data_IF_014327587028
#
_entry.id   IF_014327587028
#
_cell.length_a   1.000
_cell.length_b   1.000
_cell.length_c   1.000
_cell.angle_alpha   90.00
_cell.angle_beta   90.00
_cell.angle_gamma   90.00
#
_symmetry.space_group_name_H-M   'P 1'
#
loop_
_entity.id
_entity.type
_entity.pdbx_description
1 polymer ?
#
# COMPACT_ATOMS: atom_id res chain seq x y z
N UNK A 1 -17.35 -12.87 14.60
CA UNK A 1 -16.50 -12.24 15.60
C UNK A 1 -16.04 -13.21 17.06
N UNK A 2 -14.84 -13.40 16.36
CA UNK A 2 -14.26 -14.43 17.45
C UNK A 2 -14.12 -13.10 19.28
N UNK A 3 -15.12 -14.09 19.77
CA UNK A 3 -15.22 -13.86 21.29
C UNK A 3 -13.91 -13.77 22.11
N UNK A 4 -13.11 -14.56 21.68
CA UNK A 4 -12.18 -14.78 22.44
C UNK A 4 -10.32 -14.01 22.46
N UNK A 5 -10.21 -12.97 22.95
CA UNK A 5 -9.08 -12.12 22.92
C UNK A 5 -7.81 -13.05 23.04
N UNK A 6 -7.51 -14.36 23.27
CA UNK A 6 -6.28 -14.72 23.23
C UNK A 6 -6.17 -15.36 21.94
N UNK A 7 -6.35 -15.44 20.86
CA UNK A 7 -5.99 -15.44 19.72
C UNK A 7 -5.81 -14.45 18.83
N UNK A 8 -5.54 -13.14 19.56
CA UNK A 8 -5.59 -12.04 18.60
C UNK A 8 -3.56 -11.76 18.11
N UNK A 9 -3.16 -11.96 17.21
CA UNK A 9 -1.75 -12.23 17.02
C UNK A 9 -0.94 -10.60 17.25
N UNK A 10 -0.14 -10.59 18.23
CA UNK A 10 0.43 -9.69 18.81
C UNK A 10 0.80 -8.51 17.97
N UNK A 11 0.44 -7.57 17.49
CA UNK A 11 0.66 -6.38 16.23
C UNK A 11 -0.62 -6.71 15.04
N UNK A 12 -1.45 -6.91 15.59
CA UNK A 12 -2.25 -7.27 14.61
C UNK A 12 -2.92 -6.13 13.51
N UNK A 13 -3.08 -6.21 11.95
CA UNK A 13 -3.59 -5.20 11.35
C UNK A 13 -5.17 -5.13 11.32
N UNK A 14 -5.79 -4.00 11.89
CA UNK A 14 -7.29 -4.11 11.73
C UNK A 14 -7.76 -2.56 10.99
N UNK A 15 -8.90 -2.69 10.22
CA UNK A 15 -9.42 -1.47 9.81
C UNK A 15 -9.42 -0.25 10.97
N UNK A 16 -9.88 -0.49 12.29
CA UNK A 16 -9.48 0.79 13.12
C UNK A 16 -8.39 1.06 13.66
N UNK A 17 -7.25 -0.05 13.11
CA UNK A 17 -5.81 0.70 13.69
C UNK A 17 -4.69 1.15 12.78
N UNK A 18 -4.84 0.98 11.70
CA UNK A 18 -4.50 1.10 10.34
C UNK A 18 -4.60 2.26 9.11
N UNK A 19 -3.68 2.65 8.46
CA UNK A 19 -4.17 3.39 7.55
C UNK A 19 -2.94 2.88 6.13
N UNK A 20 -3.55 3.20 5.06
CA UNK A 20 -3.28 2.53 3.66
C UNK A 20 -2.61 4.14 3.24
N UNK A 21 -1.42 3.40 3.17
CA UNK A 21 -0.58 5.02 2.27
C UNK A 21 0.46 4.46 0.80
N UNK A 22 -0.10 5.21 -0.03
CA UNK A 22 0.32 4.65 -1.25
C UNK A 22 1.43 6.15 -2.26
N UNK A 23 2.78 5.75 -2.53
CA UNK A 23 3.46 6.62 -2.73
C UNK A 23 3.75 6.35 -4.05
N UNK A 24 3.69 7.07 -5.03
CA UNK A 24 4.21 7.24 -6.34
C UNK A 24 3.86 6.51 -7.43
N UNK A 25 2.54 5.99 -7.34
CA UNK A 25 1.57 5.30 -8.38
C UNK A 25 1.34 6.38 -9.33
N UNK A 26 2.44 6.63 -10.09
CA UNK A 26 1.94 7.53 -11.28
C UNK A 26 2.01 7.01 -12.71
N UNK A 27 2.09 7.57 -13.56
CA UNK A 27 1.77 6.70 -14.97
C UNK A 27 3.16 7.12 -15.98
N UNK A 28 4.38 7.25 -15.01
CA UNK A 28 5.68 7.60 -15.53
C UNK A 28 6.45 6.64 -14.69
N UNK A 29 6.55 6.41 -13.25
CA UNK A 29 7.49 5.81 -12.45
C UNK A 29 6.43 4.16 -12.74
N UNK A 30 5.38 4.06 -12.79
CA UNK A 30 4.59 3.01 -13.07
C UNK A 30 5.79 2.12 -14.33
N UNK A 31 6.00 2.76 -15.32
CA UNK A 31 7.01 2.41 -16.45
C UNK A 31 8.30 2.28 -15.96
N UNK A 32 8.59 2.58 -14.67
CA UNK A 32 10.04 2.13 -14.34
C UNK A 32 10.09 0.44 -14.28
N UNK A 33 8.77 -0.20 -13.41
CA UNK A 33 8.98 -1.41 -13.21
C UNK A 33 9.00 -2.35 -14.05
N UNK A 34 10.29 -3.32 -13.78
CA UNK A 34 10.52 -4.51 -14.73
C UNK A 34 10.80 -6.08 -13.61
N UNK A 35 11.09 -5.77 -12.45
CA UNK A 35 11.09 -6.92 -11.93
C UNK A 35 9.94 -7.05 -11.51
N UNK A 36 8.88 -6.90 -11.87
CA UNK A 36 7.29 -7.45 -11.82
C UNK A 36 6.25 -6.71 -12.89
N UNK A 37 5.31 -7.18 -13.23
CA UNK A 37 4.66 -6.63 -14.05
C UNK A 37 3.84 -5.60 -13.47
N UNK A 38 3.59 -4.56 -14.20
CA UNK A 38 4.10 -2.82 -13.67
C UNK A 38 1.67 -2.77 -13.63
N UNK A 39 1.41 -4.07 -14.35
CA UNK A 39 -0.23 -3.94 -14.53
C UNK A 39 -0.66 -4.58 -13.17
N UNK A 40 -0.29 -5.83 -12.58
CA UNK A 40 0.17 -6.59 -11.25
C UNK A 40 0.12 -5.38 -10.27
N UNK A 41 0.69 -4.59 -10.57
CA UNK A 41 1.65 -3.65 -8.79
C UNK A 41 0.42 -2.54 -9.48
N UNK A 42 0.25 -2.27 -10.47
CA UNK A 42 -1.28 -1.39 -10.28
C UNK A 42 -2.43 -1.68 -9.66
N UNK A 43 -3.05 -2.91 -10.29
CA UNK A 43 -3.90 -3.61 -9.90
C UNK A 43 -4.13 -3.75 -8.72
N UNK A 44 -2.81 -4.50 -7.71
CA UNK A 44 -2.85 -4.80 -5.97
C UNK A 44 -2.52 -3.29 -5.50
N UNK A 45 -2.25 -2.32 -6.04
CA UNK A 45 -2.40 -0.69 -5.33
C UNK A 45 -4.32 -0.68 -5.30
N UNK A 46 -4.87 -0.89 -6.89
CA UNK A 46 -6.51 -0.28 -6.60
C UNK A 46 -6.60 -1.18 -5.78
N UNK A 47 -6.79 -2.29 -5.66
CA UNK A 47 -7.36 -3.33 -4.59
C UNK A 47 -7.29 -2.87 -3.52
N UNK A 48 -5.94 -2.65 -3.20
CA UNK A 48 -5.67 -2.01 -1.49
C UNK A 48 -6.61 -1.19 -1.42
N UNK A 49 -6.22 0.08 -2.33
CA UNK A 49 -7.21 1.40 -2.32
C UNK A 49 -8.60 1.19 -1.93
N UNK A 50 -9.44 -0.14 -2.76
CA UNK A 50 -10.88 -0.47 -2.77
C UNK A 50 -11.44 -1.04 -1.31
N UNK A 51 -10.48 -1.86 -1.00
CA UNK A 51 -10.28 -2.69 0.67
C UNK A 51 -10.59 -1.31 1.20
N UNK A 52 -9.12 -0.71 1.67
CA UNK A 52 -9.56 0.75 2.15
C UNK A 52 -10.66 1.35 2.26
N UNK A 53 -10.90 2.06 1.10
CA UNK A 53 -12.60 2.03 1.15
C UNK A 53 -13.58 1.62 1.55
N UNK A 54 -13.70 0.17 1.33
CA UNK A 54 -14.88 -0.52 2.03
C UNK A 54 -14.40 -0.97 3.71
N UNK A 55 -13.64 -0.74 3.65
CA UNK A 55 -13.57 -0.48 5.35
C UNK A 55 -12.95 0.38 6.01
N UNK A 56 -13.05 1.50 5.09
CA UNK A 56 -13.39 3.25 6.02
C UNK A 56 -11.89 3.70 6.60
N UNK A 57 -10.96 2.94 6.26
CA UNK A 57 -9.51 3.40 6.19
C UNK A 57 -9.25 4.50 6.30
N UNK A 58 -8.54 5.23 6.87
CA UNK A 58 -7.48 6.47 6.38
C UNK A 58 -6.66 6.19 5.23
N UNK A 59 -6.82 6.82 4.25
CA UNK A 59 -5.60 6.72 2.60
C UNK A 59 -5.22 7.95 2.74
N UNK A 60 -3.78 7.80 2.26
CA UNK A 60 -2.55 8.66 2.19
C UNK A 60 -2.00 8.22 1.11
N UNK A 61 -2.21 9.12 -0.05
CA UNK A 61 -1.66 9.18 -1.68
C UNK A 61 -0.60 10.05 -1.74
N UNK A 62 0.29 10.05 -2.04
CA UNK A 62 1.75 11.10 -2.21
C UNK A 62 2.08 11.04 -3.72
N UNK A 63 2.55 12.09 -4.88
CA UNK A 63 2.85 12.00 -5.47
C UNK A 63 4.04 13.30 -5.76
N UNK A 64 5.21 12.61 -6.47
CA UNK A 64 6.56 13.62 -6.77
C UNK A 64 6.63 13.74 -8.21
N UNK A 65 6.30 15.48 -8.42
CA UNK A 65 7.08 16.16 -9.48
C UNK A 65 6.42 15.98 -10.76
N UNK A 66 4.55 15.73 -10.68
CA UNK A 66 3.71 15.59 -11.46
C UNK A 66 3.62 16.02 -12.80
N UNK A 67 4.41 17.30 -12.60
CA UNK A 67 5.12 18.14 -14.11
C UNK A 67 6.02 17.50 -14.40
N UNK A 68 6.80 16.46 -14.49
CA UNK A 68 7.34 16.09 -15.04
C UNK A 68 7.49 14.54 -15.71
N UNK A 69 8.49 13.92 -15.86
CA UNK A 69 8.75 12.46 -16.54
C UNK A 69 7.68 11.64 -15.48
N UNK A 70 7.57 11.76 -14.19
CA UNK A 70 6.75 11.27 -13.75
C UNK A 70 5.24 10.99 -13.68
N UNK A 71 4.94 12.16 -14.26
CA UNK A 71 3.54 12.14 -14.35
C UNK A 71 2.21 12.50 -13.53
N UNK A 72 0.96 12.37 -13.99
CA UNK A 72 -0.24 12.60 -13.12
C UNK A 72 -0.37 10.91 -12.08
N UNK A 73 -0.64 10.79 -10.92
CA UNK A 73 -1.30 9.42 -10.03
C UNK A 73 -1.97 9.02 -11.49
N UNK A 74 -1.73 7.48 -11.19
CA UNK A 74 -2.18 6.90 -12.19
C UNK A 74 -4.30 6.87 -12.55
N UNK A 75 -4.83 6.19 -13.24
CA UNK A 75 -6.03 7.21 -13.54
C UNK A 75 -7.18 6.04 -13.07
N UNK A 76 -6.66 4.88 -12.86
CA UNK A 76 -7.26 3.79 -11.97
C UNK A 76 -7.67 4.20 -11.00
N UNK A 77 -6.28 4.52 -9.81
CA UNK A 77 -6.14 4.89 -8.52
C UNK A 77 -6.94 5.74 -8.06
N UNK A 78 -6.79 6.96 -9.11
CA UNK A 78 -7.87 8.08 -9.05
C UNK A 78 -9.56 7.86 -9.02
N UNK A 79 -9.77 7.23 -9.51
CA UNK A 79 -11.23 6.02 -9.44
C UNK A 79 -11.12 5.50 -8.56
N UNK A 80 -10.73 4.99 -7.87
CA UNK A 80 -10.60 4.14 -6.65
C UNK A 80 -10.53 4.44 -5.34
N UNK A 81 -9.70 5.87 -5.72
CA UNK A 81 -9.85 6.83 -4.33
C UNK A 81 -9.63 8.26 -4.40
N UNK A 82 -10.57 8.41 -4.98
CA UNK A 82 -10.97 9.86 -5.00
C UNK A 82 -10.94 11.44 -4.26
N UNK A 83 -11.24 11.12 -3.37
CA UNK A 83 -10.99 11.75 -1.82
C UNK A 83 -9.37 11.68 -1.59
N UNK A 84 -8.80 10.38 -1.75
CA UNK A 84 -7.55 10.47 -1.21
C UNK A 84 -6.74 11.38 -2.18
N UNK A 85 -7.19 11.03 -3.25
CA UNK A 85 -6.64 11.87 -5.08
C UNK A 85 -6.64 13.21 -4.35
N UNK A 86 -7.85 13.66 -4.50
CA UNK A 86 -8.05 15.20 -4.25
C UNK A 86 -7.40 16.17 -3.20
N UNK A 87 -7.20 15.27 -2.21
CA UNK A 87 -6.17 15.24 -1.04
C UNK A 87 -5.07 15.06 -0.99
N UNK A 88 -4.70 14.48 -1.93
CA UNK A 88 -2.94 13.74 -1.87
C UNK A 88 -1.81 14.72 -2.52
N UNK A 89 -0.44 14.56 -1.80
CA UNK A 89 0.31 15.09 -1.31
C UNK A 89 1.50 15.27 -2.24
N UNK A 90 1.65 16.32 -2.72
CA UNK A 90 2.28 16.95 -4.13
C UNK A 90 3.49 16.99 -3.73
N UNK A 91 4.56 15.76 -4.14
CA UNK A 91 6.04 16.42 -3.47
C UNK A 91 7.11 17.24 -4.37
N UNK A 92 8.03 18.33 -4.55
CA UNK A 92 8.90 18.80 -5.16
C UNK A 92 9.89 17.75 -5.85
N UNK A 93 10.12 16.79 -5.22
CA UNK A 93 11.48 15.98 -5.10
C UNK A 93 12.18 15.13 -4.52
N UNK A 94 11.58 15.85 -2.78
CA UNK A 94 12.08 14.78 -1.45
C UNK A 94 11.98 13.68 -2.25
N UNK A 95 13.58 12.65 -2.06
CA UNK A 95 13.56 11.47 -2.40
C UNK A 95 12.58 10.66 -1.24
N UNK A 96 12.92 10.78 -0.26
CA UNK A 96 12.37 9.93 1.43
C UNK A 96 11.21 10.81 1.57
N UNK A 97 10.01 10.09 0.98
CA UNK A 97 8.57 10.48 1.15
C UNK A 97 8.48 10.83 2.94
N UNK A 98 9.07 10.88 3.92
CA UNK A 98 8.73 10.80 5.35
C UNK A 98 9.27 12.19 5.32
N UNK A 99 10.37 12.39 4.83
CA UNK A 99 10.85 13.63 5.11
C UNK A 99 10.24 15.12 4.19
N UNK A 100 9.12 14.89 3.95
CA UNK A 100 8.20 15.95 3.22
C UNK A 100 7.75 16.30 4.10
N UNK A 101 7.25 17.57 5.00
CA UNK A 101 6.33 17.94 5.91
C UNK A 101 4.87 17.64 5.98
N UNK A 102 4.34 17.99 4.61
CA UNK A 102 3.10 17.77 4.55
C UNK A 102 2.91 16.33 4.34
N UNK A 103 3.55 15.24 3.73
CA UNK A 103 3.75 13.96 3.91
C UNK A 103 3.22 13.30 5.23
N UNK A 104 4.31 13.62 6.09
CA UNK A 104 4.77 13.19 7.36
C UNK A 104 3.58 13.65 8.18
N UNK A 105 3.11 14.98 7.94
CA UNK A 105 1.66 15.72 8.78
C UNK A 105 0.16 14.75 8.37
N UNK A 106 0.02 14.53 7.45
CA UNK A 106 -0.41 13.84 6.02
C UNK A 106 -0.88 12.37 7.14
N UNK A 107 -0.15 11.58 7.34
CA UNK A 107 0.18 10.42 7.76
C UNK A 107 0.17 10.18 9.44
N UNK A 108 0.18 11.28 9.94
CA UNK A 108 -0.07 11.40 11.54
C UNK A 108 -1.30 11.93 11.75
N UNK A 109 -1.65 13.19 10.93
CA UNK A 109 -3.12 13.25 11.10
C UNK A 109 -4.03 11.94 10.55
N UNK A 110 -3.77 10.64 10.59
CA UNK A 110 -4.50 9.75 10.32
C UNK A 110 -4.62 9.46 11.74
N UNK A 111 -4.05 9.26 12.84
CA UNK A 111 -3.81 8.56 13.91
C UNK A 111 -3.53 7.71 14.43
N UNK A 112 -3.25 7.00 13.41
CA UNK A 112 -2.81 5.57 12.66
C UNK A 112 -1.54 5.22 12.99
N UNK A 113 -1.09 4.00 13.75
CA UNK A 113 0.43 3.60 14.14
C UNK A 113 0.82 2.02 13.34
N UNK A 114 -0.27 2.27 12.42
CA UNK A 114 0.28 0.87 12.00
C UNK A 114 -0.50 1.20 10.31
N UNK A 115 0.99 0.93 9.50
CA UNK A 115 0.83 1.71 7.97
C UNK A 115 0.91 0.22 6.85
N UNK A 116 0.17 0.13 5.99
CA UNK A 116 0.07 -0.48 5.07
C UNK A 116 0.48 -0.08 3.82
N UNK A 117 1.78 -0.23 3.39
CA UNK A 117 2.82 0.73 2.56
C UNK A 117 2.64 0.07 1.12
N UNK A 118 2.58 0.81 0.08
CA UNK A 118 2.95 0.49 -1.24
C UNK A 118 3.36 1.48 -2.24
N UNK A 119 4.64 1.64 -3.10
CA UNK A 119 5.29 2.17 -3.31
C UNK A 119 5.69 2.17 -5.05
N UNK A 120 6.25 2.80 -5.86
CA UNK A 120 6.64 2.80 -6.85
C UNK A 120 7.73 3.66 -7.30
N UNK A 121 9.22 3.41 -6.87
CA UNK A 121 9.78 1.83 -7.12
C UNK A 121 9.74 1.69 -5.86
N UNK A 122 9.97 -0.19 -5.57
CA UNK A 122 10.56 -0.29 -4.02
C UNK A 122 11.41 -0.08 -3.47
N UNK A 123 12.57 0.11 -4.40
CA UNK A 123 14.13 0.54 -4.00
C UNK A 123 14.37 1.86 -3.69
N UNK A 124 13.28 2.97 -3.62
CA UNK A 124 13.02 4.33 -3.52
C UNK A 124 12.02 4.90 -3.02
N UNK A 125 10.69 4.90 -3.76
CA UNK A 125 9.20 5.38 -2.99
C UNK A 125 9.15 4.40 -2.19
N UNK A 126 9.40 3.23 -1.79
CA UNK A 126 8.54 2.63 -0.49
C UNK A 126 9.64 2.38 0.24
N UNK A 127 10.88 2.27 0.23
CA UNK A 127 11.83 1.53 1.25
C UNK A 127 12.22 2.82 1.85
N UNK A 128 12.52 4.33 1.76
CA UNK A 128 13.16 5.18 2.53
C UNK A 128 11.75 5.57 3.37
N UNK A 129 10.44 5.69 3.50
CA UNK A 129 9.54 5.66 3.91
C UNK A 129 9.37 4.62 5.21
N UNK A 130 8.88 3.90 4.56
CA UNK A 130 8.79 2.92 5.40
C UNK A 130 9.83 2.61 6.46
N UNK A 131 11.11 2.62 5.97
CA UNK A 131 12.18 2.57 7.44
C UNK A 131 12.50 3.80 8.20
N UNK A 132 11.94 4.77 7.74
CA UNK A 132 12.10 5.84 8.91
C UNK A 132 10.60 6.04 9.70
N UNK A 133 9.41 5.89 8.93
CA UNK A 133 8.48 5.51 9.78
C UNK A 133 8.62 4.26 11.13
N UNK A 134 9.46 3.20 10.76
CA UNK A 134 9.26 1.78 11.85
C UNK A 134 10.61 2.36 13.13
N UNK A 135 11.56 3.14 12.61
CA UNK A 135 12.49 3.93 13.77
C UNK A 135 11.42 4.76 14.19
N UNK A 136 10.61 5.76 13.87
CA UNK A 136 9.36 6.26 14.33
C UNK A 136 8.40 5.65 15.25
N UNK A 137 8.62 4.27 15.44
CA UNK A 137 7.77 3.35 16.22
C UNK A 137 6.85 2.95 15.76
N UNK A 138 6.44 3.04 14.30
CA UNK A 138 5.29 3.03 13.55
C UNK A 138 5.22 1.54 13.47
N UNK A 139 4.56 0.44 12.95
CA UNK A 139 4.27 -1.21 12.69
C UNK A 139 4.06 -0.65 11.19
N UNK A 140 4.90 -1.55 10.27
CA UNK A 140 4.46 -1.48 8.88
C UNK A 140 4.86 -2.52 8.38
N UNK A 141 3.51 -2.40 7.30
CA UNK A 141 3.77 -3.79 6.27
C UNK A 141 3.80 -3.51 5.23
N UNK A 142 5.09 -3.46 4.25
CA UNK A 142 4.96 -3.25 2.85
C UNK A 142 4.69 -4.06 1.65
N UNK A 143 3.67 -4.20 0.78
CA UNK A 143 3.11 -4.69 -0.34
C UNK A 143 4.24 -4.63 -1.44
N UNK A 144 4.77 -5.75 -1.96
CA UNK A 144 5.73 -6.32 -2.49
C UNK A 144 5.07 -6.55 -4.09
N UNK A 145 3.57 -7.10 -3.95
CA UNK A 145 3.35 -7.74 -5.30
C UNK A 145 2.04 -6.39 -5.92
N UNK A 146 2.32 -4.91 -4.71
CA UNK A 146 1.42 -3.76 -5.26
C UNK A 146 2.89 -2.77 -5.70
N UNK A 147 3.87 -3.32 -5.59
CA UNK A 147 5.11 -2.46 -5.75
C UNK A 147 6.02 -3.42 -6.78
N UNK A 148 7.25 -2.63 -7.25
CA UNK A 148 8.06 -3.31 -8.16
C UNK A 148 9.49 -1.95 -8.41
N UNK A 149 10.16 -2.80 -9.00
CA UNK A 149 11.53 -2.08 -9.66
C UNK A 149 11.91 -1.88 -10.71
N UNK A 150 12.96 -1.40 -11.34
CA UNK A 150 13.64 -1.73 -12.66
C UNK A 150 14.32 -2.48 -12.86
N UNK A 151 14.70 -3.14 -11.56
CA UNK A 151 15.87 -4.98 -11.65
C UNK A 151 15.55 -5.48 -10.89
N UNK A 152 15.58 -6.86 -11.01
CA UNK A 152 15.36 -7.41 -9.84
C UNK A 152 16.63 -7.85 -9.01
N UNK A 153 17.86 -7.08 -9.07
CA UNK A 153 18.67 -6.99 -7.86
C UNK A 153 18.39 -5.87 -7.02
N UNK A 154 18.02 -4.57 -7.99
CA UNK A 154 17.26 -3.38 -6.67
C UNK A 154 16.37 -4.18 -5.69
N UNK A 155 14.79 -4.68 -6.75
CA UNK A 155 14.16 -5.01 -5.45
C UNK A 155 14.34 -5.96 -4.50
N UNK A 156 15.71 -6.91 -4.78
CA UNK A 156 15.80 -7.98 -3.75
C UNK A 156 16.53 -7.38 -2.49
N UNK A 157 17.59 -6.21 -3.31
CA UNK A 157 18.22 -5.02 -1.93
C UNK A 157 17.50 -4.53 -1.06
N UNK A 158 16.17 -3.99 -1.72
CA UNK A 158 15.68 -3.27 -1.20
C UNK A 158 14.70 -3.91 -0.08
N UNK A 159 14.07 -5.24 -0.23
CA UNK A 159 13.49 -6.14 0.34
C UNK A 159 14.35 -6.58 1.26
N UNK A 160 15.46 -7.00 1.68
CA UNK A 160 16.47 -6.94 2.64
C UNK A 160 16.84 -6.05 3.46
N UNK A 161 16.98 -4.68 2.71
CA UNK A 161 17.70 -3.77 3.74
C UNK A 161 16.02 -3.52 4.76
N UNK A 162 14.77 -3.10 3.72
CA UNK A 162 13.24 -3.39 4.64
C UNK A 162 13.15 -4.80 5.96
N UNK A 163 13.23 -5.93 5.83
CA UNK A 163 13.52 -6.55 6.61
C UNK A 163 14.48 -6.27 7.77
N UNK A 164 15.41 -6.06 7.47
CA UNK A 164 16.77 -6.01 8.70
C UNK A 164 16.40 -4.58 9.43
N UNK A 165 15.44 -3.57 8.90
CA UNK A 165 15.17 -2.75 9.57
C UNK A 165 14.12 -2.76 10.67
N UNK A 166 13.28 -3.76 10.28
CA UNK A 166 12.13 -4.68 11.24
C UNK A 166 10.38 -3.98 10.43
N UNK A 167 10.54 -3.68 9.12
CA UNK A 167 9.59 -3.77 7.77
C UNK A 167 9.17 -5.45 7.85
N UNK A 168 7.66 -5.64 8.03
CA UNK A 168 7.15 -6.93 7.73
C UNK A 168 6.72 -6.51 5.93
N UNK A 169 7.74 -7.85 5.46
CA UNK A 169 6.94 -7.68 3.87
C UNK A 169 5.91 -9.29 3.81
N UNK A 170 4.69 -8.31 2.99
CA UNK A 170 3.68 -9.15 2.77
C UNK A 170 3.04 -8.95 1.22
N UNK A 171 1.62 -9.46 1.02
CA UNK A 171 0.99 -9.62 -0.22
C UNK A 171 -0.27 -8.32 -0.11
N UNK A 172 -0.88 -8.63 -1.31
CA UNK A 172 -2.12 -7.70 -0.95
C UNK A 172 -3.31 -8.64 -0.48
N UNK A 173 -3.26 -10.06 -0.80
CA UNK A 173 -4.10 -10.87 -0.63
C UNK A 173 -3.78 -10.93 0.60
N UNK A 174 -3.13 -11.40 1.47
CA UNK A 174 -2.59 -11.61 3.42
C UNK A 174 -2.99 -10.45 3.99
N UNK A 175 -2.50 -9.02 3.58
CA UNK A 175 -2.88 -7.71 4.52
C UNK A 175 -4.68 -7.76 3.86
N UNK A 176 -5.35 -7.93 3.12
CA UNK A 176 -6.44 -7.62 2.74
C UNK A 176 -6.88 -8.99 3.87
N UNK A 177 -6.47 -10.19 4.18
CA UNK A 177 -7.33 -11.28 4.70
C UNK A 177 -6.77 -10.62 6.05
N UNK A 178 -6.02 -10.34 6.38
CA UNK A 178 -5.91 -9.93 8.02
C UNK A 178 -6.61 -8.88 8.69
N UNK A 179 -6.92 -7.86 7.71
CA UNK A 179 -8.13 -6.62 7.78
C UNK A 179 -9.17 -6.62 8.09
N UNK A 180 -9.27 -8.34 7.30
CA UNK A 180 -11.12 -8.64 7.08
C UNK A 180 -11.33 -9.42 8.51
N UNK A 181 -10.41 -10.47 8.80
CA UNK A 181 -10.30 -11.31 9.75
C UNK A 181 -11.52 -12.60 9.61
N UNK A 182 -12.48 -11.73 8.83
CA UNK A 182 -13.76 -12.71 8.87
C UNK A 182 -14.48 -12.37 7.67
N UNK A 183 -14.52 -13.58 6.62
CA UNK A 183 -15.16 -13.51 4.92
C UNK A 183 -16.08 -13.46 4.88
N UNK A 184 -17.12 -14.11 6.37
CA UNK A 184 -18.32 -14.21 6.64
C UNK A 184 -18.94 -12.89 6.96
N UNK A 185 -18.37 -11.64 7.30
CA UNK A 185 -18.51 -10.42 7.97
C UNK A 185 -19.22 -9.94 6.60
N UNK A 186 -20.01 -9.00 6.61
CA UNK A 186 -20.47 -8.20 5.89
C UNK A 186 -19.51 -7.36 4.50
N UNK A 187 -18.25 -7.05 5.07
CA UNK A 187 -17.25 -6.58 4.57
C UNK A 187 -16.78 -7.29 3.93
N UNK A 188 -16.09 -8.43 4.44
CA UNK A 188 -15.41 -9.78 4.52
C UNK A 188 -16.09 -10.40 3.01
N UNK A 189 -17.65 -10.61 3.53
CA UNK A 189 -18.67 -10.48 1.49
C UNK A 189 -18.16 -9.54 0.68
N UNK A 190 -17.98 -8.56 1.06
CA UNK A 190 -18.28 -7.60 -0.23
C UNK A 190 -16.19 -7.56 -0.71
N UNK A 191 -15.35 -7.70 0.15
CA UNK A 191 -13.91 -8.22 -0.17
C UNK A 191 -13.42 -9.03 -0.91
N UNK A 192 -13.58 -10.47 -0.47
CA UNK A 192 -13.75 -11.74 -1.28
C UNK A 192 -14.35 -11.56 -2.76
N UNK A 193 -15.49 -10.76 -3.29
CA UNK A 193 -15.91 -10.66 -4.55
C UNK A 193 -15.11 -9.68 -5.09
N UNK A 194 -14.25 -8.63 -4.44
CA UNK A 194 -13.18 -8.06 -5.37
C UNK A 194 -12.14 -8.90 -5.97
N UNK A 195 -11.74 -9.23 -4.24
CA UNK A 195 -10.61 -10.37 -4.91
C UNK A 195 -10.76 -11.70 -5.63
N UNK A 196 -11.67 -11.68 -5.91
CA UNK A 196 -12.36 -13.17 -6.89
C UNK A 196 -12.38 -12.44 -8.67
N UNK A 197 -12.61 -11.07 -8.70
CA UNK A 197 -13.02 -10.54 -9.81
C UNK A 197 -11.72 -9.81 -10.57
N UNK A 198 -10.60 -9.47 -9.62
CA UNK A 198 -9.67 -9.06 -9.91
C UNK A 198 -8.09 -9.93 -10.01
N UNK A 199 -8.55 -11.46 -9.26
CA UNK A 199 -7.51 -12.31 -9.25
C UNK A 199 -7.46 -13.15 -10.61
N UNK A 200 -6.65 -13.41 -11.54
CA UNK A 200 -6.63 -13.79 -12.93
C UNK A 200 -7.10 -15.80 -12.40
N UNK A 201 -7.46 -16.27 -11.36
CA UNK A 201 -7.03 -17.70 -11.25
C UNK A 201 -8.53 -17.88 -10.36
N UNK A 202 -10.03 -17.99 -10.39
CA UNK A 202 -10.88 -18.33 -10.06
C UNK A 202 -11.84 -18.67 -11.30
N UNK A 203 -11.23 -19.45 -12.40
CA UNK A 203 -12.01 -20.07 -13.37
C UNK A 203 -12.42 -21.04 -12.57
N UNK A 204 -13.74 -21.35 -13.13
CA UNK A 204 -14.52 -22.85 -12.11
C UNK A 204 -13.71 -23.95 -12.64
N UNK A 205 -13.30 -24.45 -11.95
CA UNK A 205 -12.81 -26.27 -12.49
C UNK A 205 -14.27 -26.74 -12.81
N UNK A 206 -14.04 -26.91 -14.27
CA UNK A 206 -15.16 -27.71 -15.43
C UNK A 206 -14.62 -29.00 -15.05
#
# INVERSE_FOLDING_TARGET
MFKNPQFRMRGQFTAENTALVLVDYQVGTLQLIRSTSSDVSLRNAVMLANAATTLKMPIVLTSSQEDKTQGPVAPALQKAAPDAYKNRVKRAGIVNAWADPNFSAAVEATGRKNLIMGGVTTDICLIFPSISVVQLGYSVQAILDASGSSWPVQEELARQRMQHAGVVLTTTNTAIAELVQDWASPAGSELIKLLVTTAPMMQPMT
#
